data_IF_024100240175
#
_entry.id   IF_024100240175
#
_cell.length_a   1.000
_cell.length_b   1.000
_cell.length_c   1.000
_cell.angle_alpha   90.00
_cell.angle_beta   90.00
_cell.angle_gamma   90.00
#
_symmetry.space_group_name_H-M   'P 1'
#
loop_
_entity.id
_entity.type
_entity.pdbx_description
1 polymer ?
#
# COMPACT_ATOMS: atom_id res chain seq x y z
N UNK A 1 14.53 -1.68 27.87
CA UNK A 1 13.65 -1.92 28.70
C UNK A 1 12.55 -2.84 28.67
N UNK A 2 12.44 -3.80 29.04
CA UNK A 2 11.34 -4.80 28.65
C UNK A 2 9.78 -4.00 29.17
N UNK A 3 8.99 -3.85 28.65
CA UNK A 3 8.03 -3.72 28.76
C UNK A 3 7.29 -5.23 29.50
N UNK A 4 6.85 -5.37 31.10
CA UNK A 4 6.48 -6.23 31.39
C UNK A 4 5.08 -7.07 30.93
N UNK A 5 6.14 -8.28 31.00
CA UNK A 5 5.23 -9.08 30.13
C UNK A 5 3.90 -9.93 30.56
N UNK A 6 2.86 -8.42 30.80
CA UNK A 6 1.52 -8.98 31.21
C UNK A 6 0.86 -8.35 30.00
N UNK A 7 1.00 -8.39 28.71
CA UNK A 7 -0.07 -8.09 27.37
C UNK A 7 -0.93 -9.41 27.77
N UNK A 8 -1.96 -9.48 28.19
CA UNK A 8 -2.80 -10.31 27.57
C UNK A 8 -2.97 -10.84 26.29
N UNK A 9 -2.43 -11.99 25.39
CA UNK A 9 -1.80 -12.45 24.35
C UNK A 9 -3.88 -12.38 24.30
N UNK A 10 -4.63 -11.46 23.57
CA UNK A 10 -5.54 -11.31 23.02
C UNK A 10 -5.17 -11.60 21.67
N UNK A 11 -5.70 -12.43 21.08
CA UNK A 11 -5.07 -13.12 19.90
C UNK A 11 -6.47 -12.48 18.40
N UNK A 12 -6.16 -11.93 17.34
CA UNK A 12 -7.27 -11.75 16.77
C UNK A 12 -8.25 -13.14 16.17
N UNK A 13 -9.74 -13.59 16.45
CA UNK A 13 -10.30 -14.72 16.33
C UNK A 13 -11.19 -13.92 15.04
N UNK A 14 -11.01 -15.17 13.82
CA UNK A 14 -11.35 -15.00 12.38
C UNK A 14 -12.23 -15.91 12.17
N UNK A 15 -13.82 -15.72 12.14
CA UNK A 15 -14.70 -16.60 11.55
C UNK A 15 -13.96 -17.48 10.20
N UNK A 16 -15.00 -18.38 9.99
CA UNK A 16 -14.73 -18.97 8.96
C UNK A 16 -15.27 -18.17 7.49
N UNK A 17 -14.23 -18.41 6.59
CA UNK A 17 -14.49 -17.40 5.10
C UNK A 17 -13.69 -16.63 5.14
N UNK A 18 -13.01 -16.00 6.18
CA UNK A 18 -12.02 -14.41 5.75
C UNK A 18 -11.55 -14.38 4.76
N UNK A 19 -11.62 -13.69 4.09
CA UNK A 19 -10.84 -13.26 2.92
C UNK A 19 -9.81 -11.94 3.09
N UNK A 20 -9.27 -11.77 1.42
CA UNK A 20 -8.14 -10.70 1.33
C UNK A 20 -8.48 -9.28 1.98
N UNK A 21 -9.67 -8.87 2.12
CA UNK A 21 -10.11 -7.27 2.81
C UNK A 21 -9.98 -7.73 4.18
N UNK A 22 -10.08 -8.72 5.07
CA UNK A 22 -10.03 -8.97 6.58
C UNK A 22 -8.61 -9.45 6.78
N UNK A 23 -8.05 -10.08 6.20
CA UNK A 23 -5.79 -10.17 6.50
C UNK A 23 -6.02 -8.17 6.26
N UNK A 24 -5.92 -7.77 4.90
CA UNK A 24 -5.38 -6.52 4.99
C UNK A 24 -5.77 -5.69 6.27
N UNK A 25 -6.81 -5.71 6.27
CA UNK A 25 -7.57 -4.77 7.45
C UNK A 25 -7.29 -5.27 8.48
N UNK A 26 -7.05 -6.25 9.17
CA UNK A 26 -6.19 -6.40 10.68
C UNK A 26 -4.70 -6.47 10.29
N UNK A 27 -3.92 -6.13 8.86
CA UNK A 27 -2.79 -5.74 9.07
C UNK A 27 -2.93 -4.41 9.46
N UNK A 28 -3.38 -3.77 8.70
CA UNK A 28 -3.25 -2.05 8.65
C UNK A 28 -3.45 -1.36 9.69
N UNK A 29 -4.95 -1.92 10.79
CA UNK A 29 -5.61 -1.29 11.93
C UNK A 29 -4.71 -2.20 13.41
N UNK A 30 -4.26 -3.34 12.99
CA UNK A 30 -3.44 -4.18 14.37
C UNK A 30 -2.08 -4.24 14.17
N UNK A 31 -1.40 -5.06 12.88
CA UNK A 31 -0.44 -5.64 12.89
C UNK A 31 0.73 -3.98 12.88
N UNK A 32 0.35 -3.84 12.00
CA UNK A 32 1.34 -2.45 11.23
C UNK A 32 1.79 -1.89 12.48
N UNK A 33 0.78 -0.57 13.34
CA UNK A 33 0.68 0.11 14.18
C UNK A 33 1.40 -0.43 15.40
N UNK A 34 1.26 -1.63 15.51
CA UNK A 34 2.20 -2.46 16.73
C UNK A 34 3.69 -2.27 16.33
N UNK A 35 3.49 -3.30 15.11
CA UNK A 35 5.05 -3.59 14.59
C UNK A 35 5.74 -2.64 14.85
N UNK A 36 5.39 -0.83 14.01
CA UNK A 36 6.08 0.17 13.58
C UNK A 36 6.37 0.87 15.47
N UNK A 37 5.58 0.60 16.57
CA UNK A 37 6.10 0.84 17.49
C UNK A 37 6.56 0.09 18.81
N UNK A 38 7.13 -0.82 17.96
CA UNK A 38 8.23 -2.06 18.36
C UNK A 38 9.07 -2.20 17.89
N UNK A 39 9.41 -2.04 16.86
CA UNK A 39 10.51 -1.23 15.81
C UNK A 39 11.58 -2.79 16.10
N UNK A 40 10.81 -4.22 15.49
CA UNK A 40 11.42 -5.20 15.52
C UNK A 40 12.76 -4.95 14.83
N UNK A 41 14.02 -5.79 15.14
CA UNK A 41 15.15 -6.03 14.85
C UNK A 41 15.31 -7.55 13.65
N UNK A 42 14.01 -8.43 13.97
CA UNK A 42 14.18 -9.37 12.69
C UNK A 42 12.54 -9.38 13.40
N UNK A 43 12.00 -9.95 12.06
CA UNK A 43 10.55 -10.55 11.60
C UNK A 43 10.70 -12.27 11.34
N UNK A 44 10.04 -13.05 12.49
CA UNK A 44 9.90 -14.37 12.03
C UNK A 44 8.30 -14.76 11.98
N UNK A 45 7.93 -15.04 10.81
CA UNK A 45 6.87 -15.40 10.12
C UNK A 45 6.58 -17.19 10.57
N UNK A 46 5.25 -17.51 11.58
CA UNK A 46 5.23 -18.83 11.51
C UNK A 46 3.93 -19.08 9.92
N UNK A 47 4.66 -19.45 9.01
CA UNK A 47 3.87 -19.19 8.31
C UNK A 47 2.88 -20.39 7.40
N UNK A 48 1.82 -20.49 8.03
CA UNK A 48 0.49 -21.48 7.97
C UNK A 48 -0.24 -21.02 6.65
N UNK A 49 -0.22 -21.32 5.69
CA UNK A 49 -1.40 -21.07 4.92
C UNK A 49 -2.24 -22.00 4.03
N UNK A 50 -3.06 -22.47 5.84
CA UNK A 50 -4.25 -23.11 6.25
C UNK A 50 -5.45 -21.88 5.62
N UNK A 51 -4.77 -21.08 5.92
CA UNK A 51 -5.81 -19.56 5.98
C UNK A 51 -6.28 -19.00 4.14
N UNK A 52 -5.48 -19.70 3.30
CA UNK A 52 -5.63 -20.11 2.25
C UNK A 52 -7.21 -20.84 1.47
N UNK A 53 -7.36 -20.19 0.32
CA UNK A 53 -8.90 -20.63 0.00
C UNK A 53 -8.29 -21.93 -0.65
N UNK A 54 -9.44 -23.20 -0.20
CA UNK A 54 -9.75 -23.74 -0.71
C UNK A 54 -9.32 -24.44 0.62
N UNK A 55 -8.24 -24.57 1.36
CA UNK A 55 -8.05 -25.60 2.78
C UNK A 55 -9.03 -26.09 3.85
N UNK A 56 -9.16 -27.21 3.78
CA UNK A 56 -10.05 -28.17 4.47
C UNK A 56 -9.82 -27.62 6.15
N UNK A 57 -8.96 -27.59 6.86
CA UNK A 57 -8.83 -27.56 8.04
C UNK A 57 -9.23 -25.56 8.52
N UNK A 58 -8.91 -24.93 7.84
CA UNK A 58 -8.66 -23.23 8.25
C UNK A 58 -10.33 -22.83 7.24
N UNK A 59 -10.55 -23.60 6.14
CA UNK A 59 -12.12 -22.85 5.45
C UNK A 59 -11.94 -21.26 5.56
N UNK A 60 -10.90 -20.82 4.98
CA UNK A 60 -10.67 -19.32 5.08
C UNK A 60 -10.70 -19.30 3.16
N UNK A 61 -10.38 -18.05 2.83
CA UNK A 61 -11.12 -17.45 1.42
C UNK A 61 -9.60 -16.26 1.22
N UNK A 62 -8.42 -17.00 1.93
CA UNK A 62 -7.45 -15.48 1.55
C UNK A 62 -6.93 -15.86 -0.23
N UNK A 63 -6.75 -15.48 -0.88
CA UNK A 63 -6.40 -15.93 -2.11
C UNK A 63 -4.39 -15.91 -1.94
N UNK A 64 -4.04 -16.75 -2.57
CA UNK A 64 -1.96 -16.49 -2.97
C UNK A 64 -1.87 -15.61 -2.98
N UNK A 65 -2.26 -14.66 -3.54
CA UNK A 65 -1.62 -13.12 -4.05
C UNK A 65 -1.97 -12.35 -2.64
N UNK A 66 -2.67 -12.47 -1.82
CA UNK A 66 -2.80 -12.33 -0.49
C UNK A 66 -1.64 -12.19 0.24
N UNK A 67 -1.36 -13.20 0.05
CA UNK A 67 0.48 -13.60 1.02
C UNK A 67 1.22 -12.79 0.46
N UNK A 68 1.52 -12.64 -0.84
CA UNK A 68 2.24 -11.65 -1.46
C UNK A 68 2.42 -10.53 -0.38
N UNK A 69 0.79 -10.01 -0.73
CA UNK A 69 0.94 -8.11 -0.10
C UNK A 69 1.23 -8.27 1.29
N UNK A 70 0.91 -9.16 2.26
CA UNK A 70 1.27 -9.57 3.87
C UNK A 70 2.96 -9.77 3.78
N UNK A 71 3.30 -10.40 2.88
CA UNK A 71 4.88 -10.57 2.55
C UNK A 71 5.60 -9.24 3.08
N UNK A 72 4.86 -8.22 1.99
CA UNK A 72 5.75 -7.18 1.53
C UNK A 72 5.36 -5.95 2.44
N UNK A 73 4.46 -5.95 2.98
CA UNK A 73 4.06 -4.86 4.37
C UNK A 73 4.85 -5.65 5.22
N UNK A 74 5.23 -7.05 5.59
CA UNK A 74 6.67 -6.77 6.80
C UNK A 74 7.57 -6.92 6.72
N UNK A 75 8.29 -6.78 4.90
CA UNK A 75 9.67 -6.71 4.66
C UNK A 75 10.00 -4.90 4.67
N UNK A 76 8.97 -3.80 5.43
CA UNK A 76 9.56 -2.87 5.27
C UNK A 76 9.51 -2.58 6.81
N UNK A 77 9.60 -3.47 7.38
CA UNK A 77 10.02 -3.36 9.35
C UNK A 77 11.71 -3.95 9.19
N UNK A 78 12.28 -4.12 10.19
CA UNK A 78 13.46 -4.95 10.70
C UNK A 78 14.32 -4.56 9.55
N UNK A 79 14.59 -3.69 8.72
CA UNK A 79 15.21 -3.51 7.41
C UNK A 79 15.39 -4.29 6.68
N UNK A 80 14.42 -5.08 6.34
CA UNK A 80 14.33 -6.57 5.54
C UNK A 80 14.24 -7.40 5.59
N UNK A 81 14.93 -7.53 7.52
CA UNK A 81 15.06 -8.77 7.84
C UNK A 81 13.85 -9.89 8.32
N UNK A 82 13.15 -10.68 7.26
CA UNK A 82 12.43 -10.94 7.54
C UNK A 82 12.64 -12.81 7.40
N UNK A 83 12.08 -13.39 8.03
CA UNK A 83 12.06 -15.02 7.59
C UNK A 83 10.57 -15.57 8.32
N UNK A 84 10.26 -16.38 7.28
CA UNK A 84 9.32 -17.19 7.17
C UNK A 84 9.37 -18.77 6.99
N UNK A 85 8.89 -19.47 8.61
CA UNK A 85 8.73 -20.82 8.39
C UNK A 85 7.73 -22.08 7.63
N UNK A 86 7.56 -22.58 7.31
CA UNK A 86 6.17 -23.22 6.80
C UNK A 86 5.82 -24.10 8.27
N UNK A 87 4.15 -23.72 8.25
CA UNK A 87 3.64 -24.47 8.97
C UNK A 87 2.96 -25.47 8.49
N UNK A 88 1.37 -24.88 8.82
CA UNK A 88 0.10 -25.50 8.08
C UNK A 88 -0.31 -25.52 6.96
N UNK A 89 -1.05 -25.82 6.07
CA UNK A 89 -1.41 -26.06 4.90
C UNK A 89 -1.82 -27.16 4.30
N UNK A 90 -3.04 -27.79 3.83
CA UNK A 90 -3.20 -29.28 4.07
C UNK A 90 -4.10 -28.67 2.46
N UNK A 91 -4.39 -28.22 1.68
CA UNK A 91 -4.80 -28.08 0.43
C UNK A 91 -3.54 -27.66 -0.82
N UNK A 92 -2.75 -28.68 -1.10
CA UNK A 92 -1.73 -29.14 -1.86
C UNK A 92 -1.15 -28.00 -3.11
N UNK A 93 -2.64 -27.64 -3.86
CA UNK A 93 -2.28 -26.44 -4.79
C UNK A 93 -2.83 -25.03 -4.12
N UNK A 94 -3.35 -24.99 -2.99
CA UNK A 94 -3.50 -23.19 -2.77
C UNK A 94 -2.09 -23.14 -1.43
N UNK A 95 -1.73 -24.46 -1.36
CA UNK A 95 -0.10 -24.38 -0.39
C UNK A 95 0.69 -23.52 -1.42
N UNK A 96 0.91 -24.11 -2.67
CA UNK A 96 1.94 -24.36 -3.20
C UNK A 96 2.30 -22.49 -4.10
N UNK A 97 0.94 -22.66 -4.30
CA UNK A 97 0.79 -21.10 -4.86
C UNK A 97 1.01 -20.04 -3.93
N UNK A 98 0.54 -20.47 -2.92
CA UNK A 98 0.44 -19.26 -1.65
C UNK A 98 2.21 -19.09 -1.30
N UNK A 99 2.85 -20.28 -1.11
CA UNK A 99 4.44 -20.12 -0.90
C UNK A 99 4.96 -20.18 -1.93
N UNK A 100 4.88 -19.94 -3.28
CA UNK A 100 5.40 -19.26 -4.61
C UNK A 100 5.04 -17.68 -4.10
N UNK A 101 3.68 -16.82 -4.00
CA UNK A 101 3.77 -15.58 -3.48
C UNK A 101 4.70 -14.99 -2.53
N UNK A 102 4.62 -15.60 -1.36
CA UNK A 102 5.50 -15.42 -0.34
C UNK A 102 7.21 -15.50 -1.08
N UNK A 103 7.70 -16.19 -1.69
CA UNK A 103 8.65 -16.84 -2.15
C UNK A 103 9.27 -16.02 -2.94
N UNK A 104 8.64 -15.34 -4.21
CA UNK A 104 8.42 -14.12 -4.79
C UNK A 104 8.49 -12.87 -4.21
N UNK A 105 7.51 -12.43 -3.41
CA UNK A 105 7.83 -11.42 -2.58
C UNK A 105 9.08 -11.23 -1.59
N UNK A 106 9.73 -12.45 -1.04
CA UNK A 106 10.86 -12.09 -0.25
C UNK A 106 11.87 -11.79 -1.42
N UNK A 107 11.76 -12.39 -2.44
CA UNK A 107 12.73 -12.06 -3.56
C UNK A 107 13.05 -10.03 -4.12
N UNK A 108 11.99 -9.91 -3.91
CA UNK A 108 11.67 -8.24 -4.25
C UNK A 108 10.59 -8.29 -5.54
N UNK A 109 10.17 -9.57 -6.06
CA UNK A 109 9.30 -9.31 -6.85
C UNK A 109 7.96 -8.44 -6.81
N UNK A 110 6.81 -7.70 -7.57
CA UNK A 110 5.90 -7.17 -7.15
C UNK A 110 4.82 -7.91 -6.88
N UNK A 111 3.79 -7.68 -5.97
CA UNK A 111 2.52 -8.50 -5.88
C UNK A 111 1.76 -8.12 -6.59
N UNK A 112 0.73 -9.39 -7.09
CA UNK A 112 0.16 -9.46 -7.95
C UNK A 112 -0.83 -8.48 -7.05
N UNK A 113 -2.13 -7.72 -7.90
CA UNK A 113 -3.08 -6.82 -7.41
C UNK A 113 -4.03 -7.89 -6.71
N UNK A 114 -4.56 -7.67 -5.94
CA UNK A 114 -5.66 -8.21 -5.08
C UNK A 114 -7.10 -8.29 -5.81
N UNK A 115 -7.29 -9.37 -6.04
CA UNK A 115 -8.56 -10.14 -6.32
C UNK A 115 -9.73 -9.81 -5.02
N UNK A 116 -11.38 -9.35 -5.48
CA UNK A 116 -12.07 -9.47 -5.25
C UNK A 116 -12.49 -7.86 -4.60
N UNK A 117 -13.31 -7.29 -3.62
CA UNK A 117 -14.27 -6.10 -3.02
C UNK A 117 -13.28 -6.27 -1.80
N UNK A 118 -12.46 -5.17 -1.73
CA UNK A 118 -11.50 -4.68 -0.33
C UNK A 118 -12.67 -4.08 0.32
N UNK A 119 -13.43 -4.83 0.99
CA UNK A 119 -14.66 -4.35 1.87
C UNK A 119 -14.29 -6.05 3.16
N UNK A 120 -14.01 -5.09 4.34
CA UNK A 120 -13.74 -5.78 5.81
C UNK A 120 -15.12 -6.73 5.78
N UNK A 121 -15.43 -8.09 6.45
CA UNK A 121 -16.67 -8.44 6.53
C UNK A 121 -16.64 -8.07 8.53
N UNK A 122 -18.31 -7.67 8.52
CA UNK A 122 -18.73 -7.44 9.91
C UNK A 122 -18.34 -8.09 11.17
N UNK A 123 -17.77 -9.78 10.90
CA UNK A 123 -17.56 -10.17 11.93
C UNK A 123 -15.33 -9.78 12.60
N UNK A 124 -15.46 -9.71 10.88
CA UNK A 124 -13.73 -9.27 11.41
C UNK A 124 -13.41 -7.70 12.11
N UNK A 125 -14.45 -7.18 11.52
CA UNK A 125 -14.09 -5.89 12.03
C UNK A 125 -14.70 -6.09 14.05
N UNK A 126 -15.75 -6.72 14.11
CA UNK A 126 -15.91 -7.25 16.05
C UNK A 126 -14.62 -7.47 16.48
N UNK A 127 -14.03 -8.28 15.46
CA UNK A 127 -12.81 -8.65 16.22
C UNK A 127 -11.34 -8.13 16.17
N UNK A 128 -11.10 -6.54 15.31
CA UNK A 128 -10.25 -5.65 15.02
C UNK A 128 -10.37 -4.76 16.64
N UNK A 129 -12.04 -4.45 16.19
CA UNK A 129 -12.19 -3.46 17.57
C UNK A 129 -12.08 -4.36 19.07
N UNK A 130 -12.56 -5.68 18.91
CA UNK A 130 -12.10 -5.94 19.93
C UNK A 130 -10.56 -6.20 20.44
N UNK A 131 -9.89 -6.80 19.67
CA UNK A 131 -8.16 -6.52 19.93
C UNK A 131 -7.60 -5.47 19.75
N UNK A 132 -7.98 -4.35 19.07
CA UNK A 132 -7.92 -2.82 19.34
C UNK A 132 -8.13 -2.32 20.58
N UNK A 133 -9.26 -2.74 21.46
CA UNK A 133 -9.79 -2.08 22.65
C UNK A 133 -9.04 -3.18 23.53
N UNK A 134 -8.33 -4.51 23.71
CA UNK A 134 -7.70 -4.97 24.50
C UNK A 134 -6.16 -4.67 25.03
N UNK A 135 -5.55 -4.10 23.59
CA UNK A 135 -4.15 -3.91 23.47
C UNK A 135 -3.63 -2.40 23.49
N UNK A 136 -4.74 -1.60 23.50
CA UNK A 136 -5.21 0.23 23.55
C UNK A 136 -4.28 0.51 25.01
N UNK A 137 -4.47 -0.05 25.96
CA UNK A 137 -3.56 0.46 27.27
C UNK A 137 -2.17 0.02 27.45
N UNK A 138 -1.55 -1.04 26.07
CA UNK A 138 -0.31 -0.95 26.10
C UNK A 138 0.34 -0.82 24.81
N UNK A 139 0.17 0.04 24.16
CA UNK A 139 0.09 0.34 23.04
C UNK A 139 0.15 1.79 22.30
N UNK A 140 1.28 2.37 22.33
CA UNK A 140 0.62 4.44 21.78
C UNK A 140 0.19 4.32 20.85
N UNK A 141 0.62 3.55 19.70
CA UNK A 141 -0.07 3.62 18.46
C UNK A 141 -1.54 3.21 18.16
N UNK A 142 -2.01 2.40 18.68
CA UNK A 142 -3.56 2.56 19.05
C UNK A 142 -4.32 3.38 19.82
N UNK A 143 -3.83 3.89 21.36
CA UNK A 143 -4.15 4.86 21.73
C UNK A 143 -4.60 6.03 20.99
N UNK A 144 -3.35 6.17 19.81
CA UNK A 144 -3.87 7.98 18.99
C UNK A 144 -4.65 7.41 17.99
N UNK A 145 -5.08 6.30 17.58
CA UNK A 145 -6.39 5.93 16.75
C UNK A 145 -7.58 5.79 17.04
N UNK A 146 -7.81 5.75 18.37
CA UNK A 146 -9.07 5.88 19.28
C UNK A 146 -9.53 4.64 19.36
N UNK A 147 -9.62 4.08 20.45
CA UNK A 147 -10.95 2.56 20.91
C UNK A 147 -11.90 3.40 21.33
N UNK A 148 -13.10 2.66 20.51
CA UNK A 148 -14.35 2.65 20.88
C UNK A 148 -14.67 1.36 21.60
N UNK A 149 -15.27 1.63 22.69
CA UNK A 149 -15.64 0.58 23.86
C UNK A 149 -16.26 -0.65 23.32
N UNK A 150 -15.80 -2.05 23.89
CA UNK A 150 -16.68 -3.07 23.10
C UNK A 150 -17.68 -2.78 24.50
N UNK A 151 -19.04 -2.95 23.40
CA UNK A 151 -20.44 -3.57 24.17
C UNK A 151 -20.56 -4.46 24.76
N UNK A 152 -19.76 -5.41 23.96
CA UNK A 152 -20.04 -6.54 24.03
C UNK A 152 -19.23 -7.56 23.41
N UNK A 153 -18.58 -8.50 23.83
CA UNK A 153 -17.55 -9.25 22.68
C UNK A 153 -18.76 -10.70 22.38
N UNK A 154 -19.01 -10.42 20.83
CA UNK A 154 -19.74 -11.53 20.24
C UNK A 154 -18.93 -12.98 20.07
N UNK A 155 -17.99 -13.03 20.31
CA UNK A 155 -16.27 -14.10 20.55
C UNK A 155 -17.15 -14.82 21.20
N UNK A 156 -18.31 -15.33 21.91
CA UNK A 156 -18.63 -15.92 23.06
C UNK A 156 -18.76 -17.00 22.02
N UNK A 157 -17.80 -18.69 21.70
CA UNK A 157 -18.72 -19.60 21.45
C UNK A 157 -18.83 -20.23 23.08
N UNK A 158 -20.39 -20.62 23.20
CA UNK A 158 -20.50 -21.01 24.21
C UNK A 158 -19.74 -22.76 24.13
N UNK A 159 -18.75 -23.42 25.34
CA UNK A 159 -18.36 -24.55 25.22
C UNK A 159 -19.31 -25.13 25.17
N UNK A 160 -19.04 -25.91 23.83
CA UNK A 160 -20.10 -27.47 23.64
C UNK A 160 -21.47 -27.35 22.58
N UNK A 161 -20.95 -26.86 21.73
CA UNK A 161 -21.16 -27.70 20.34
C UNK A 161 -20.47 -27.58 18.99
N UNK A 162 -20.72 -29.17 19.08
CA UNK A 162 -19.76 -30.05 17.49
C UNK A 162 -19.96 -28.91 16.69
N UNK A 163 -19.42 -28.46 15.80
CA UNK A 163 -19.35 -28.34 14.26
C UNK A 163 -20.66 -29.80 13.78
N UNK A 164 -21.41 -29.80 12.74
CA UNK A 164 -21.97 -30.55 12.48
C UNK A 164 -21.13 -30.56 10.91
N UNK A 165 -19.94 -31.01 11.01
CA UNK A 165 -19.20 -31.15 9.86
C UNK A 165 -18.29 -32.08 9.64
N UNK A 166 -18.95 -33.29 10.12
CA UNK A 166 -17.82 -34.59 9.85
C UNK A 166 -16.86 -34.79 8.68
N UNK A 167 -15.72 -34.89 9.32
CA UNK A 167 -14.65 -34.85 8.16
C UNK A 167 -14.94 -35.75 6.91
N UNK A 168 -14.99 -35.17 6.04
CA UNK A 168 -15.51 -35.83 4.36
C UNK A 168 -16.79 -35.94 4.12
N UNK A 169 -17.95 -35.25 4.62
CA UNK A 169 -18.99 -35.21 4.37
C UNK A 169 -19.66 -34.36 2.71
N UNK A 170 -20.32 -34.73 1.69
CA UNK A 170 -20.11 -34.46 0.27
C UNK A 170 -20.36 -33.07 0.37
N UNK A 171 -20.86 -32.14 1.36
CA UNK A 171 -20.86 -30.43 0.95
C UNK A 171 -19.31 -30.18 1.18
N UNK A 172 -18.94 -30.54 2.01
CA UNK A 172 -17.00 -30.68 1.83
C UNK A 172 -16.24 -30.14 0.85
N UNK A 173 -16.76 -31.72 0.50
CA UNK A 173 -15.76 -31.74 -1.03
C UNK A 173 -16.59 -31.20 -2.06
N UNK A 174 -17.88 -30.32 -1.91
CA UNK A 174 -18.71 -29.76 -2.96
C UNK A 174 -17.73 -27.71 -2.67
N UNK A 175 -17.79 -27.80 -1.93
CA UNK A 175 -17.12 -26.64 -1.50
C UNK A 175 -15.65 -26.48 -1.73
N UNK A 176 -15.02 -27.82 -1.61
CA UNK A 176 -13.38 -27.67 -1.74
C UNK A 176 -13.38 -27.86 -3.25
N UNK A 177 -14.13 -28.68 -3.72
CA UNK A 177 -13.97 -28.56 -5.54
C UNK A 177 -14.18 -27.42 -5.98
N UNK A 178 -15.69 -26.32 -5.35
CA UNK A 178 -15.56 -24.60 -5.74
C UNK A 178 -14.34 -24.21 -5.84
N UNK A 179 -13.41 -24.15 -4.47
CA UNK A 179 -12.63 -23.82 -4.05
C UNK A 179 -11.30 -23.62 -5.27
N UNK A 180 -10.97 -25.20 -5.84
CA UNK A 180 -10.07 -25.09 -6.70
C UNK A 180 -10.83 -24.43 -8.52
N UNK A 181 -11.59 -24.87 -8.25
CA UNK A 181 -12.56 -24.21 -9.70
C UNK A 181 -11.53 -22.66 -9.24
N UNK A 182 -12.04 -21.97 -8.31
CA UNK A 182 -12.13 -20.20 -8.09
C UNK A 182 -10.29 -19.88 -8.66
N UNK A 183 -9.71 -21.18 -7.60
CA UNK A 183 -8.26 -21.02 -7.45
C UNK A 183 -7.66 -20.84 -8.88
N UNK A 184 -8.28 -22.22 -9.30
CA UNK A 184 -7.58 -22.33 -11.08
C UNK A 184 -7.68 -21.04 -11.98
N UNK A 185 -8.96 -20.36 -12.25
CA UNK A 185 -9.50 -18.95 -12.83
C UNK A 185 -8.50 -18.32 -12.11
N UNK A 186 -8.58 -18.13 -10.66
CA UNK A 186 -7.29 -16.72 -10.54
C UNK A 186 -5.64 -17.10 -11.11
N UNK A 187 -5.25 -18.22 -10.56
CA UNK A 187 -4.35 -18.38 -11.56
C UNK A 187 -3.71 -18.33 -12.89
N UNK A 188 -5.14 -17.98 -13.78
CA UNK A 188 -5.17 -18.01 -15.19
C UNK A 188 -4.73 -16.11 -15.06
N UNK A 189 -5.89 -15.90 -14.39
CA UNK A 189 -5.19 -14.58 -14.47
C UNK A 189 -4.02 -13.49 -13.89
N UNK A 190 -3.67 -14.04 -12.92
CA UNK A 190 -2.36 -14.32 -12.74
C UNK A 190 -1.23 -14.77 -13.20
N UNK A 191 -1.27 -15.44 -14.57
CA UNK A 191 -0.31 -16.43 -15.52
C UNK A 191 -0.85 -14.96 -16.80
N UNK A 192 -1.65 -14.00 -16.45
CA UNK A 192 -1.56 -13.08 -18.04
C UNK A 192 -1.13 -11.66 -17.46
N UNK A 193 -1.00 -11.81 -16.58
CA UNK A 193 0.26 -10.88 -15.65
C UNK A 193 1.79 -10.96 -14.89
N UNK A 194 2.89 -10.92 -16.18
CA UNK A 194 3.84 -11.41 -16.10
C UNK A 194 4.55 -10.07 -14.91
N UNK A 195 5.92 -10.85 -14.48
CA UNK A 195 6.58 -9.86 -13.47
C UNK A 195 7.47 -8.81 -14.71
N UNK A 196 7.20 -7.88 -14.88
CA UNK A 196 8.12 -6.84 -15.86
C UNK A 196 9.80 -7.79 -15.54
N UNK A 197 10.39 -7.05 -16.83
CA UNK A 197 11.77 -7.39 -16.72
C UNK A 197 12.68 -6.61 -16.14
N UNK A 198 12.24 -5.35 -16.26
CA UNK A 198 12.63 -4.46 -15.14
C UNK A 198 11.89 -4.00 -13.90
N UNK A 199 12.54 -4.24 -13.09
CA UNK A 199 11.91 -3.58 -11.41
C UNK A 199 11.75 -1.99 -11.64
N UNK A 200 13.21 -1.48 -11.76
CA UNK A 200 13.12 0.17 -11.68
C UNK A 200 13.65 0.65 -12.76
N UNK A 201 13.08 1.44 -13.29
CA UNK A 201 14.02 2.37 -14.40
C UNK A 201 14.13 4.36 -13.69
N UNK A 202 15.40 4.94 -13.95
CA UNK A 202 15.44 5.75 -13.45
C UNK A 202 15.92 7.07 -14.36
N UNK A 203 15.26 8.02 -14.54
CA UNK A 203 15.36 9.47 -15.63
C UNK A 203 15.73 10.63 -14.46
N UNK A 204 16.45 10.71 -14.34
CA UNK A 204 17.00 11.92 -13.36
C UNK A 204 18.37 12.68 -13.94
N UNK A 205 18.67 13.00 -14.94
CA UNK A 205 19.60 13.27 -16.17
C UNK A 205 20.57 14.44 -15.49
N UNK A 206 20.53 15.19 -13.97
CA UNK A 206 21.39 16.17 -13.53
C UNK A 206 21.38 15.30 -12.15
N UNK A 207 20.86 14.75 -11.59
CA UNK A 207 21.08 13.80 -10.27
C UNK A 207 22.03 12.54 -10.55
N UNK A 208 22.19 12.11 -11.37
CA UNK A 208 22.60 10.51 -12.03
C UNK A 208 23.89 10.73 -11.52
N UNK A 209 24.97 11.23 -11.71
CA UNK A 209 26.71 11.57 -11.38
C UNK A 209 26.93 11.49 -10.11
N UNK A 210 26.02 11.11 -9.29
CA UNK A 210 26.31 11.30 -7.49
C UNK A 210 25.44 10.18 -6.78
N UNK A 211 24.57 9.67 -7.54
CA UNK A 211 23.66 8.32 -6.98
C UNK A 211 24.36 6.87 -7.14
N UNK A 212 24.30 6.12 -5.53
CA UNK A 212 24.98 4.73 -5.74
C UNK A 212 23.53 4.19 -5.87
N UNK A 213 23.20 3.96 -7.02
CA UNK A 213 21.72 2.80 -7.37
C UNK A 213 22.55 1.27 -7.63
N UNK A 214 21.68 0.39 -7.16
CA UNK A 214 21.16 -0.81 -7.29
C UNK A 214 21.77 -1.25 -8.89
N UNK A 215 22.34 -2.59 -9.21
CA UNK A 215 23.06 -2.83 -10.27
C UNK A 215 22.36 -2.87 -11.58
N UNK A 216 21.10 -3.32 -11.07
CA UNK A 216 20.01 -3.58 -11.67
C UNK A 216 19.30 -2.74 -12.05
N UNK A 217 19.24 -1.52 -11.41
CA UNK A 217 18.34 -0.02 -11.84
C UNK A 217 19.03 0.20 -13.51
N UNK A 218 17.53 0.44 -13.94
CA UNK A 218 17.95 0.71 -15.50
C UNK A 218 17.83 2.57 -15.76
N UNK A 219 19.04 2.46 -15.98
CA UNK A 219 18.97 4.26 -16.63
C UNK A 219 18.49 4.39 -17.44
N UNK A 220 17.53 5.05 -17.42
CA UNK A 220 16.48 5.32 -18.86
C UNK A 220 17.09 7.11 -19.62
N UNK A 221 18.07 6.66 -21.01
CA UNK A 221 18.07 7.46 -22.01
C UNK A 221 17.30 8.26 -22.55
N UNK A 222 16.04 7.09 -23.18
CA UNK A 222 15.01 6.86 -23.88
C UNK A 222 14.22 8.38 -23.70
N UNK A 223 13.53 8.96 -24.49
CA UNK A 223 12.11 9.94 -24.44
C UNK A 223 10.67 9.58 -25.21
N UNK A 224 10.29 9.62 -24.50
CA UNK A 224 8.69 9.68 -26.15
C UNK A 224 8.84 10.75 -27.34
N UNK A 225 8.56 9.95 -28.54
CA UNK A 225 8.40 11.41 -29.74
C UNK A 225 8.27 12.77 -29.46
N UNK A 226 9.19 13.42 -29.86
CA UNK A 226 9.14 15.21 -29.94
C UNK A 226 7.51 15.42 -30.43
N UNK A 227 6.63 15.21 -31.24
CA UNK A 227 5.68 15.48 -31.84
C UNK A 227 4.83 15.21 -31.05
N UNK A 228 4.50 13.98 -30.01
CA UNK A 228 3.79 13.06 -29.04
C UNK A 228 3.77 14.45 -27.61
N UNK A 229 5.28 14.71 -27.55
CA UNK A 229 5.27 14.98 -26.22
C UNK A 229 5.20 16.72 -26.20
N UNK A 230 5.46 17.37 -27.70
CA UNK A 230 4.73 18.24 -27.68
C UNK A 230 3.38 18.69 -27.62
N UNK A 231 2.74 17.74 -28.34
CA UNK A 231 1.20 18.17 -28.15
C UNK A 231 0.83 17.89 -26.90
N UNK A 232 1.46 17.29 -25.60
CA UNK A 232 0.61 17.18 -24.64
C UNK A 232 1.31 18.32 -23.51
N UNK A 233 2.48 19.12 -24.13
CA UNK A 233 3.21 20.18 -23.43
C UNK A 233 2.24 21.32 -23.70
N UNK A 234 1.81 21.33 -25.10
CA UNK A 234 0.89 22.39 -25.30
C UNK A 234 -0.37 23.04 -24.46
N UNK A 235 -0.61 22.07 -24.00
CA UNK A 235 -1.89 21.89 -22.51
C UNK A 235 -1.34 22.94 -21.62
N UNK A 236 -0.43 23.20 -21.33
CA UNK A 236 0.27 24.52 -20.13
C UNK A 236 1.22 25.04 -20.60
N UNK A 237 1.15 26.38 -20.05
CA UNK A 237 1.92 27.26 -20.21
C UNK A 237 3.23 27.14 -19.82
N UNK A 238 2.64 26.44 -18.56
CA UNK A 238 4.14 25.91 -17.59
C UNK A 238 5.50 25.03 -18.21
N UNK A 239 5.17 24.71 -19.75
CA UNK A 239 5.60 23.37 -20.17
C UNK A 239 6.40 24.02 -21.71
N UNK A 240 6.62 25.60 -21.72
CA UNK A 240 7.14 26.16 -22.68
C UNK A 240 8.22 26.33 -22.80
N UNK A 241 9.21 25.75 -22.08
CA UNK A 241 10.76 25.52 -21.96
C UNK A 241 11.27 24.37 -22.23
N UNK A 242 12.03 24.17 -23.06
CA UNK A 242 13.24 22.87 -23.50
C UNK A 242 13.01 22.14 -22.79
N UNK A 243 13.58 22.45 -21.50
CA UNK A 243 13.98 22.05 -20.58
C UNK A 243 12.47 21.05 -19.92
N UNK A 244 11.46 22.04 -19.69
CA UNK A 244 9.88 21.14 -19.13
C UNK A 244 9.61 20.19 -20.18
N UNK A 245 9.78 20.23 -21.73
CA UNK A 245 9.36 19.48 -22.39
C UNK A 245 10.22 18.11 -22.26
N UNK A 246 11.57 18.45 -22.17
CA UNK A 246 12.50 17.18 -21.97
C UNK A 246 12.23 16.14 -20.86
N UNK A 247 12.03 16.58 -20.00
CA UNK A 247 11.75 16.04 -18.53
C UNK A 247 10.20 15.74 -18.83
N UNK A 248 9.12 15.95 -19.42
CA UNK A 248 8.33 15.44 -19.75
C UNK A 248 8.43 14.35 -20.69
N UNK A 249 8.81 14.42 -21.97
CA UNK A 249 9.06 13.40 -22.93
C UNK A 249 9.85 12.01 -22.05
N UNK A 250 10.72 11.85 -21.17
CA UNK A 250 11.50 11.14 -20.35
C UNK A 250 10.50 10.40 -19.44
N UNK A 251 9.38 10.98 -18.72
CA UNK A 251 8.89 11.09 -17.76
C UNK A 251 7.44 9.69 -18.53
N UNK A 252 7.03 10.37 -20.12
CA UNK A 252 5.82 9.79 -20.76
C UNK A 252 6.45 8.64 -21.09
N UNK A 253 7.57 8.46 -21.34
CA UNK A 253 8.43 7.27 -21.75
C UNK A 253 8.58 6.06 -20.68
N UNK A 254 8.93 6.30 -19.48
CA UNK A 254 9.00 5.32 -18.08
C UNK A 254 7.27 5.19 -17.75
N UNK A 255 6.64 6.44 -18.17
CA UNK A 255 5.00 6.01 -17.69
C UNK A 255 4.44 4.89 -18.94
N UNK A 256 4.98 4.80 -19.99
CA UNK A 256 4.58 4.13 -20.99
C UNK A 256 5.26 2.56 -20.81
N UNK A 257 6.53 2.44 -20.53
CA UNK A 257 7.01 1.21 -19.90
C UNK A 257 5.93 0.46 -18.81
N UNK A 258 6.17 1.29 -17.72
CA UNK A 258 5.31 1.33 -16.86
C UNK A 258 3.80 0.05 -16.60
N UNK A 259 2.74 1.11 -17.50
CA UNK A 259 1.76 0.61 -18.27
C UNK A 259 1.97 -0.56 -19.27
N UNK A 260 2.74 -0.57 -19.80
CA UNK A 260 2.52 -1.45 -21.03
C UNK A 260 3.64 -2.91 -20.48
N UNK A 261 3.85 -2.79 -18.74
CA UNK A 261 4.20 -3.75 -17.78
C UNK A 261 5.98 -4.28 -18.53
N UNK A 262 6.89 -3.19 -19.16
CA UNK A 262 8.16 -3.29 -19.33
C UNK A 262 8.79 -3.32 -17.97
N UNK A 263 8.33 -2.29 -17.03
CA UNK A 263 8.85 -1.93 -15.70
C UNK A 263 7.94 -1.57 -14.89
N UNK A 264 8.25 -2.15 -13.56
CA UNK A 264 7.45 -2.50 -12.54
C UNK A 264 7.43 -0.76 -12.08
N UNK A 265 8.17 0.11 -11.87
CA UNK A 265 8.46 1.57 -11.41
C UNK A 265 9.56 2.24 -11.88
N UNK A 266 9.10 3.37 -11.40
CA UNK A 266 9.73 4.55 -12.19
C UNK A 266 10.27 6.14 -11.34
N UNK A 267 11.43 6.56 -11.63
CA UNK A 267 11.45 8.09 -10.62
C UNK A 267 12.50 8.83 -11.84
N UNK A 268 11.78 9.93 -11.56
CA UNK A 268 11.95 10.60 -13.00
C UNK A 268 12.15 12.42 -12.02
N UNK A 269 12.87 13.41 -12.64
CA UNK A 269 13.19 14.61 -12.70
C UNK A 269 12.07 14.98 -13.15
N UNK A 270 11.42 16.78 -12.26
CA UNK A 270 10.32 17.80 -12.77
C UNK A 270 11.22 18.86 -12.48
N UNK A 271 11.31 20.10 -13.34
CA UNK A 271 11.81 21.34 -13.41
C UNK A 271 10.49 21.89 -12.04
N UNK A 272 11.27 22.25 -11.15
CA UNK A 272 9.92 22.95 -10.04
C UNK A 272 8.90 23.74 -10.91
N UNK A 273 9.13 24.83 -11.20
CA UNK A 273 7.47 25.29 -11.65
C UNK A 273 6.92 24.40 -12.81
N UNK A 274 7.66 23.18 -13.41
CA UNK A 274 6.65 22.47 -14.60
C UNK A 274 5.71 21.14 -13.73
N UNK A 275 6.36 21.16 -12.63
CA UNK A 275 5.78 19.93 -11.69
C UNK A 275 4.32 19.69 -11.76
N UNK A 276 3.76 20.51 -11.60
CA UNK A 276 2.42 20.24 -11.76
C UNK A 276 1.59 20.12 -12.76
N UNK A 277 2.03 20.81 -13.80
CA UNK A 277 1.75 21.00 -15.83
C UNK A 277 2.10 19.17 -16.11
N UNK A 278 2.98 18.67 -15.81
CA UNK A 278 3.53 17.30 -15.56
C UNK A 278 2.58 16.28 -14.87
N UNK A 279 2.70 16.26 -13.89
CA UNK A 279 1.60 15.75 -13.09
C UNK A 279 0.20 15.56 -13.74
N UNK A 280 -0.24 16.18 -13.98
CA UNK A 280 -1.42 16.45 -14.97
C UNK A 280 -1.43 16.18 -16.23
N UNK A 281 -0.56 16.29 -16.91
CA UNK A 281 -0.19 15.43 -18.51
C UNK A 281 -0.22 14.18 -17.41
N UNK A 282 0.70 13.67 -17.10
CA UNK A 282 1.32 12.37 -16.62
C UNK A 282 -0.20 11.53 -16.49
N UNK A 283 -1.45 12.30 -15.40
CA UNK A 283 -2.32 11.72 -15.26
C UNK A 283 -3.54 11.61 -16.62
N UNK A 284 -3.71 12.89 -17.42
CA UNK A 284 -4.28 12.16 -18.32
C UNK A 284 -3.91 10.99 -19.15
N UNK A 285 -2.61 11.35 -19.86
CA UNK A 285 -1.73 10.24 -20.34
C UNK A 285 -2.02 9.00 -20.23
N UNK A 286 -2.09 8.34 -18.37
CA UNK A 286 -2.18 7.37 -18.26
C UNK A 286 -3.65 6.86 -18.68
N UNK A 287 -4.48 7.86 -17.98
CA UNK A 287 -6.19 7.56 -18.93
C UNK A 287 -6.09 7.38 -20.18
N UNK A 288 -5.54 8.33 -20.40
CA UNK A 288 -5.75 7.68 -22.28
C UNK A 288 -5.15 6.49 -22.77
N UNK A 289 -4.32 5.76 -22.48
CA UNK A 289 -3.44 4.66 -22.27
C UNK A 289 -4.01 3.66 -21.68
N UNK A 290 -5.35 3.77 -20.83
CA UNK A 290 -6.00 2.81 -20.65
C UNK A 290 -6.02 2.47 -19.27
N UNK A 291 -5.69 3.13 -18.39
CA UNK A 291 -5.27 3.08 -16.42
C UNK A 291 -6.61 3.55 -16.53
N UNK A 292 -7.30 2.83 -15.25
CA UNK A 292 -8.81 3.36 -15.11
C UNK A 292 -8.72 3.36 -13.34
N UNK A 293 -7.62 3.32 -12.53
CA UNK A 293 -7.83 4.14 -11.40
C UNK A 293 -6.28 4.14 -11.26
N UNK A 294 -6.23 5.56 -10.87
CA UNK A 294 -4.60 6.41 -10.39
C UNK A 294 -4.96 7.34 -9.27
N UNK A 295 -4.16 6.83 -8.34
CA UNK A 295 -3.78 7.40 -7.34
C UNK A 295 -2.78 7.69 -7.14
N UNK A 296 -3.24 9.42 -6.91
CA UNK A 296 -1.84 10.41 -6.99
C UNK A 296 -1.50 10.86 -5.22
N UNK A 297 -0.45 11.13 -4.88
CA UNK A 297 0.01 11.64 -3.60
C UNK A 297 0.88 12.48 -3.95
N UNK A 298 0.27 13.74 -3.72
CA UNK A 298 1.41 14.94 -3.52
C UNK A 298 1.31 15.31 -2.87
N UNK A 299 2.93 15.63 -2.31
CA UNK A 299 3.76 15.90 -1.39
C UNK A 299 4.14 17.31 -1.62
N UNK A 300 4.00 18.30 -0.25
CA UNK A 300 4.30 19.69 -0.30
C UNK A 300 3.34 20.40 -1.30
N UNK A 301 3.92 21.92 -2.17
CA UNK A 301 3.61 22.34 -2.60
C UNK A 301 3.08 22.23 -3.85
N UNK A 302 2.32 21.70 -4.00
CA UNK A 302 1.14 20.95 -5.16
C UNK A 302 -0.05 20.83 -5.31
N UNK A 303 -0.76 21.52 -6.45
CA UNK A 303 -2.23 22.01 -6.36
C UNK A 303 -2.55 20.69 -7.11
N UNK A 304 -4.05 20.29 -7.00
CA UNK A 304 -4.91 19.71 -7.81
C UNK A 304 -5.53 20.00 -8.87
N UNK A 305 -4.56 19.65 -10.09
CA UNK A 305 -5.66 20.24 -11.59
C UNK A 305 -6.48 20.49 -11.31
N UNK A 306 -7.26 21.89 -11.72
CA UNK A 306 -8.79 22.43 -11.19
C UNK A 306 -9.73 21.77 -12.33
N UNK A 307 -9.23 21.21 -13.37
CA UNK A 307 -10.21 20.59 -14.46
C UNK A 307 -10.25 18.97 -14.30
N UNK A 308 -9.26 18.47 -13.24
CA UNK A 308 -9.69 16.64 -12.97
C UNK A 308 -10.66 16.72 -12.72
N UNK A 309 -11.39 15.80 -13.02
CA UNK A 309 -12.69 15.47 -13.08
C UNK A 309 -12.76 14.52 -11.55
N UNK A 310 -13.84 14.71 -10.57
CA UNK A 310 -14.02 13.88 -9.85
C UNK A 310 -15.42 12.28 -10.04
N UNK A 311 -14.91 11.85 -11.10
CA UNK A 311 -15.50 10.36 -11.90
C UNK A 311 -14.90 9.56 -11.10
N UNK A 312 -14.47 9.07 -10.22
CA UNK A 312 -13.64 8.02 -9.51
C UNK A 312 -12.74 7.23 -10.34
N UNK A 313 -12.08 7.72 -10.92
CA UNK A 313 -11.13 6.85 -11.65
C UNK A 313 -9.83 7.89 -11.22
N UNK A 314 -9.67 8.93 -10.43
CA UNK A 314 -8.73 9.49 -9.91
C UNK A 314 -8.47 9.87 -8.41
N UNK A 315 -7.69 9.07 -7.57
CA UNK A 315 -7.78 9.36 -6.21
C UNK A 315 -6.70 10.63 -5.61
N UNK A 316 -6.98 11.81 -5.61
CA UNK A 316 -5.77 12.75 -5.31
C UNK A 316 -5.56 13.00 -3.53
N UNK A 317 -4.49 12.77 -3.00
CA UNK A 317 -4.07 12.84 -1.97
C UNK A 317 -2.88 13.95 -1.71
N UNK A 318 -3.13 15.19 -1.28
CA UNK A 318 -2.46 15.90 -0.69
C UNK A 318 -2.06 15.81 0.78
N UNK A 319 -0.31 15.55 0.71
CA UNK A 319 0.09 16.08 2.04
C UNK A 319 0.85 17.41 2.26
N UNK A 320 0.43 18.34 2.86
CA UNK A 320 0.33 19.71 2.71
C UNK A 320 0.26 20.20 4.07
N UNK A 321 0.67 21.55 3.88
CA UNK A 321 0.16 22.88 5.37
C UNK A 321 0.19 21.65 6.72
N UNK A 322 -1.36 22.43 7.35
CA UNK A 322 -1.74 22.64 8.86
C UNK A 322 -3.09 21.98 8.58
N UNK A 323 -3.66 22.28 7.63
CA UNK A 323 -4.97 21.74 7.32
C UNK A 323 -5.70 20.55 6.71
N UNK A 324 -6.35 19.94 7.59
CA UNK A 324 -7.18 18.23 7.40
C UNK A 324 -8.68 18.32 6.51
N UNK A 325 -8.30 18.28 5.49
CA UNK A 325 -9.61 18.39 4.74
C UNK A 325 -10.19 17.51 3.65
N UNK A 326 -11.22 16.80 4.04
CA UNK A 326 -11.75 15.91 2.63
C UNK A 326 -12.96 16.78 1.77
N UNK A 327 -12.12 17.40 0.72
CA UNK A 327 -13.01 18.24 0.03
C UNK A 327 -13.86 17.41 -1.01
N UNK A 328 -13.37 16.29 -0.89
CA UNK A 328 -14.53 15.15 -1.85
C UNK A 328 -13.71 13.58 -1.59
N UNK A 329 -15.13 12.57 -1.87
CA UNK A 329 -14.56 11.16 -1.40
C UNK A 329 -12.99 10.83 -2.28
N UNK A 330 -12.80 11.19 -3.33
CA UNK A 330 -11.63 10.99 -4.24
C UNK A 330 -11.02 12.38 -4.11
N UNK A 331 -10.76 13.58 -3.19
CA UNK A 331 -10.10 14.34 -2.97
C UNK A 331 -9.84 14.33 -1.47
N UNK A 332 -8.66 14.13 -0.62
CA UNK A 332 -8.32 14.03 0.43
C UNK A 332 -7.07 15.05 0.89
N UNK A 333 -7.26 16.17 1.61
CA UNK A 333 -5.92 17.16 2.09
C UNK A 333 -5.51 16.39 3.88
N UNK A 334 -4.64 16.13 3.42
CA UNK A 334 -4.02 15.80 5.30
C UNK A 334 -2.65 16.90 5.33
N UNK A 335 -2.22 17.16 7.00
CA UNK A 335 -1.45 17.98 7.25
C UNK A 335 0.18 17.15 7.07
N UNK A 336 0.89 18.28 7.26
CA UNK A 336 2.66 17.32 7.01
C UNK A 336 2.98 16.84 8.28
N UNK A 337 2.99 15.64 8.66
CA UNK A 337 2.81 15.64 9.99
C UNK A 337 4.59 15.56 10.28
N UNK A 338 4.36 16.69 11.69
CA UNK A 338 5.26 16.78 12.88
C UNK A 338 6.18 15.61 13.27
N UNK A 339 5.97 14.89 13.09
CA UNK A 339 6.49 13.41 14.21
C UNK A 339 6.26 11.97 12.85
N UNK A 340 7.14 11.06 13.84
CA UNK A 340 7.44 9.91 13.29
C UNK A 340 5.88 9.02 13.67
N UNK A 341 5.43 9.02 14.68
CA UNK A 341 3.91 8.64 15.18
C UNK A 341 2.69 9.27 13.86
N UNK A 342 2.90 10.60 14.10
CA UNK A 342 1.69 11.27 13.19
C UNK A 342 1.93 10.78 11.94
N UNK A 343 2.96 10.82 11.11
CA UNK A 343 3.31 9.97 9.95
C UNK A 343 2.68 8.55 9.86
N UNK A 344 3.13 8.17 10.47
CA UNK A 344 2.79 6.18 10.39
C UNK A 344 0.78 6.24 10.76
N UNK A 345 0.81 7.14 11.42
CA UNK A 345 -1.12 6.98 11.48
C UNK A 345 -1.41 7.43 10.74
N UNK A 346 -1.09 8.65 9.43
CA UNK A 346 -1.58 9.18 8.34
C UNK A 346 -1.79 7.76 7.14
N UNK A 347 -0.18 7.53 7.56
CA UNK A 347 -0.11 6.74 6.19
C UNK A 347 -0.66 5.23 6.54
N UNK A 348 -0.92 4.41 7.59
CA UNK A 348 -1.35 2.95 7.85
C UNK A 348 -3.01 3.09 8.53
N UNK A 349 -3.50 4.44 8.82
CA UNK A 349 -4.70 4.61 8.82
C UNK A 349 -5.84 5.38 8.05
N UNK A 350 -5.02 5.67 7.08
CA UNK A 350 -5.93 6.83 6.57
C UNK A 350 -5.34 6.29 4.46
N UNK A 351 -4.24 6.40 4.42
CA UNK A 351 -3.17 6.58 3.02
C UNK A 351 -3.80 5.00 2.61
N UNK A 352 -3.10 4.08 3.30
CA UNK A 352 -2.82 3.05 2.82
C UNK A 352 -4.16 2.14 2.55
N UNK A 353 -5.20 2.30 3.55
CA UNK A 353 -6.54 1.56 4.03
C UNK A 353 -7.69 2.55 2.39
N UNK A 354 -7.07 3.24 2.24
CA UNK A 354 -7.70 4.08 1.03
C UNK A 354 -6.97 3.38 -0.18
N UNK A 355 -5.70 3.50 -0.55
CA UNK A 355 -5.16 3.00 -1.42
C UNK A 355 -5.68 1.33 -1.84
N UNK A 356 -4.94 0.47 -0.59
CA UNK A 356 -6.12 -0.90 -0.67
C UNK A 356 -7.76 -0.78 -1.31
N UNK A 357 -8.66 0.35 -0.71
CA UNK A 357 -9.55 0.37 -1.37
C UNK A 357 -10.10 0.30 -2.29
N UNK A 358 -9.03 1.65 -3.19
CA UNK A 358 -9.33 1.63 -4.19
C UNK A 358 -8.56 0.96 -5.79
N UNK A 359 -7.61 0.25 -5.25
CA UNK A 359 -6.73 -0.77 -5.96
C UNK A 359 -6.60 0.06 -6.93
N UNK A 360 -5.80 0.87 -7.04
CA UNK A 360 -4.67 1.36 -8.27
C UNK A 360 -3.88 0.96 -9.31
N UNK A 361 -4.99 1.03 -10.41
CA UNK A 361 -3.47 0.69 -11.36
C UNK A 361 -2.36 1.13 -11.60
N UNK A 362 -1.72 2.32 -10.98
CA UNK A 362 -0.80 3.02 -11.01
C UNK A 362 -0.56 3.55 -10.01
N UNK A 363 0.41 4.40 -9.33
CA UNK A 363 0.55 5.50 -7.96
C UNK A 363 1.30 6.35 -8.82
N UNK A 364 1.13 7.89 -8.68
CA UNK A 364 1.80 9.20 -8.70
C UNK A 364 2.00 9.28 -7.88
N UNK A 365 3.64 9.57 -6.92
CA UNK A 365 3.90 9.79 -5.93
C UNK A 365 4.73 11.31 -6.14
N UNK A 366 4.30 12.09 -6.42
CA UNK A 366 5.09 13.89 -6.47
C UNK A 366 5.71 14.27 -5.37
N UNK A 367 6.67 14.60 -5.21
CA UNK A 367 7.43 15.14 -4.18
C UNK A 367 7.68 16.58 -4.54
N UNK A 368 7.05 17.69 -4.09
CA UNK A 368 6.96 19.02 -4.73
C UNK A 368 8.02 19.93 -4.00
N UNK A 369 8.36 21.23 -4.29
CA UNK A 369 9.31 21.78 -3.44
C UNK A 369 8.93 22.31 -1.76
N UNK A 370 9.65 21.81 -0.94
CA UNK A 370 9.56 22.32 0.58
C UNK A 370 8.33 21.07 1.46
N UNK A 371 8.76 19.52 0.45
CA UNK A 371 7.79 19.05 0.80
C UNK A 371 8.27 18.33 2.57
N UNK A 372 9.47 18.57 2.97
CA UNK A 372 9.20 18.36 4.56
C UNK A 372 8.84 16.87 4.99
N UNK A 373 8.92 16.18 4.38
CA UNK A 373 9.24 14.81 4.73
C UNK A 373 10.55 14.82 4.70
N UNK A 374 11.11 13.57 6.09
CA UNK A 374 11.79 13.13 5.91
C UNK A 374 12.56 11.79 5.11
N UNK A 375 13.98 12.02 4.73
CA UNK A 375 13.90 10.91 3.43
C UNK A 375 13.50 9.58 3.82
N UNK A 376 13.72 9.16 4.97
CA UNK A 376 12.93 7.46 5.41
C UNK A 376 11.38 7.83 5.48
N UNK A 377 11.15 9.09 5.47
CA UNK A 377 9.54 9.00 5.46
C UNK A 377 9.13 8.81 3.97
N UNK A 378 10.14 9.33 3.04
CA UNK A 378 9.39 9.32 1.73
C UNK A 378 10.21 8.24 1.21
N UNK A 379 10.29 7.47 1.98
CA UNK A 379 10.50 6.45 1.45
C UNK A 379 10.12 5.43 1.70
N UNK A 380 9.39 4.76 3.22
CA UNK A 380 8.39 4.49 3.98
C UNK A 380 7.69 4.57 3.11
N UNK A 381 7.05 5.64 2.66
CA UNK A 381 5.48 5.90 1.52
C UNK A 381 5.61 5.12 0.51
N UNK A 382 6.64 5.28 -0.02
CA UNK A 382 6.92 5.09 -1.46
C UNK A 382 6.70 3.32 -1.26
N UNK A 383 7.77 2.76 -0.52
CA UNK A 383 7.79 1.19 -0.39
C UNK A 383 6.21 0.79 -0.09
N UNK A 384 5.45 1.75 1.23
CA UNK A 384 4.50 0.75 1.18
C UNK A 384 3.49 1.09 0.32
N UNK A 385 3.23 1.93 -0.79
CA UNK A 385 2.42 2.70 -1.84
C UNK A 385 2.60 1.49 -3.15
N UNK A 386 3.77 1.14 -3.39
CA UNK A 386 4.22 -0.41 -4.08
C UNK A 386 3.28 -1.14 -3.96
N UNK A 387 2.62 -1.80 -2.87
CA UNK A 387 1.98 -3.22 -2.42
C UNK A 387 1.01 -3.02 -3.32
N UNK A 388 0.13 -1.85 -2.70
CA UNK A 388 -1.63 -2.01 -3.43
C UNK A 388 -1.33 -1.75 -4.95
N UNK A 389 -0.44 -1.19 -5.29
CA UNK A 389 -0.50 -0.43 -7.03
C UNK A 389 0.25 -2.08 -7.52
N UNK A 390 0.60 -3.03 -7.20
CA UNK A 390 1.38 -4.32 -7.33
C UNK A 390 2.60 -3.97 -8.24
N UNK A 391 3.39 -2.89 -7.03
CA UNK A 391 4.59 -2.33 -8.35
C UNK A 391 4.90 -1.71 -9.24
N UNK A 392 3.13 -0.57 -9.49
CA UNK A 392 2.93 0.03 -10.18
C UNK A 392 3.25 1.75 -9.84
N UNK A 393 4.63 2.31 -9.55
CA UNK A 393 4.74 3.81 -8.69
C UNK A 393 5.58 4.36 -9.59
N UNK A 394 5.29 5.61 -10.17
CA UNK A 394 6.58 6.69 -10.58
C UNK A 394 6.20 7.85 -9.78
N UNK A 395 7.39 7.68 -9.42
CA UNK A 395 7.86 8.90 -8.30
C UNK A 395 8.30 10.24 -9.13
N UNK A 396 7.74 11.54 -8.60
CA UNK A 396 8.23 12.26 -9.58
C UNK A 396 8.55 13.49 -8.06
N UNK A 397 10.37 13.91 -8.53
CA UNK A 397 11.20 14.58 -7.89
C UNK A 397 11.23 15.81 -8.26
N UNK A 398 10.99 16.93 -7.84
CA UNK A 398 12.14 18.12 -8.28
C UNK A 398 13.11 18.03 -8.28
N UNK A 399 13.71 18.74 -9.28
CA UNK A 399 15.33 19.12 -9.82
C UNK A 399 16.20 18.98 -8.63
N UNK A 400 15.40 20.07 -7.65
CA UNK A 400 17.09 20.99 -6.60
C UNK A 400 16.49 19.90 -5.35
N UNK A 401 15.80 18.36 -5.56
CA UNK A 401 15.99 17.63 -4.50
C UNK A 401 17.17 17.06 -4.05
N UNK A 402 17.60 16.49 -2.72
CA UNK A 402 18.64 16.05 -2.61
C UNK A 402 19.17 15.09 -3.29
N UNK A 403 20.16 14.82 -3.39
CA UNK A 403 20.76 13.42 -3.92
C UNK A 403 20.30 12.04 -3.72
N UNK A 404 20.36 12.31 -2.29
CA UNK A 404 20.12 10.91 -1.04
C UNK A 404 19.12 10.38 -1.35
N UNK A 405 17.59 11.59 -1.32
CA UNK A 405 16.19 11.28 -1.34
C UNK A 405 16.07 10.41 -2.63
N UNK A 406 16.32 10.73 -3.97
CA UNK A 406 16.45 10.39 -4.88
C UNK A 406 17.00 8.47 -4.67
N UNK A 407 18.19 8.41 -4.35
CA UNK A 407 19.27 7.44 -4.50
C UNK A 407 18.20 6.37 -2.86
N UNK A 408 17.66 6.82 -2.24
CA UNK A 408 16.84 6.12 -1.25
C UNK A 408 15.64 5.66 -2.00
N UNK A 409 14.98 6.59 -2.57
CA UNK A 409 13.73 6.22 -3.11
C UNK A 409 13.58 5.28 -4.53
N UNK A 410 14.82 5.03 -5.37
CA UNK A 410 15.25 4.34 -6.02
C UNK A 410 15.33 2.69 -5.53
N UNK A 411 16.45 2.63 -4.39
CA UNK A 411 16.23 1.58 -3.86
C UNK A 411 15.16 0.73 -2.86
N UNK A 412 14.13 1.51 -2.35
CA UNK A 412 12.75 1.00 -1.94
C UNK A 412 11.75 1.02 -3.19
N UNK A 413 11.73 1.55 -4.40
CA UNK A 413 11.02 1.12 -5.74
C UNK A 413 11.53 0.15 -6.37
N UNK A 414 12.89 -0.04 -6.45
CA UNK A 414 13.42 -1.48 -6.77
C UNK A 414 12.82 -2.48 -5.62
N UNK A 415 12.90 -2.45 -4.56
CA UNK A 415 12.33 -3.50 -3.64
C UNK A 415 12.88 -3.69 -2.18
N UNK A 416 14.09 -2.90 -2.20
CA UNK A 416 14.73 -2.66 -0.72
C UNK A 416 13.89 -2.27 0.24
N UNK A 417 14.28 -2.85 1.64
CA UNK A 417 14.25 -2.33 2.63
C UNK A 417 14.09 -0.33 2.75
N UNK A 418 12.83 0.00 3.51
CA UNK A 418 13.26 1.82 3.61
C UNK A 418 14.42 1.58 4.77
N UNK A 419 15.27 2.65 4.89
CA UNK A 419 15.95 3.43 6.31
C UNK A 419 14.76 3.27 7.24
N UNK A 420 15.57 3.41 8.30
CA UNK A 420 14.51 3.51 9.50
C UNK A 420 14.19 4.56 9.93
N UNK A 421 12.92 4.48 10.50
CA UNK A 421 12.38 5.96 11.12
C UNK A 421 12.85 6.92 12.10
N UNK A 422 13.96 6.12 13.04
CA UNK A 422 13.82 6.46 14.05
C UNK A 422 13.55 5.90 15.31
N UNK A 423 13.11 6.39 16.61
CA UNK A 423 12.44 6.13 17.86
C UNK A 423 10.98 6.01 17.68
N UNK A 424 9.94 5.15 17.99
CA UNK A 424 8.21 6.09 17.98
C UNK A 424 8.15 7.23 18.89
N UNK A 425 7.42 8.35 18.09
CA UNK A 425 7.31 9.73 18.76
C UNK A 425 5.93 9.66 18.48
N UNK A 426 5.19 9.89 19.86
CA UNK A 426 3.67 10.28 19.82
C UNK A 426 3.03 11.27 18.83
N UNK A 427 2.05 10.82 17.97
CA UNK A 427 1.31 11.93 17.45
C UNK A 427 0.92 13.24 17.76
N UNK A 428 0.96 14.52 17.43
CA UNK A 428 0.65 15.95 18.04
C UNK A 428 -0.90 15.43 18.46
N UNK A 429 -1.81 16.32 19.40
CA UNK A 429 -2.94 16.66 19.41
C UNK A 429 -3.15 16.91 18.26
N UNK A 430 -3.07 17.82 17.17
CA UNK A 430 -3.59 18.31 16.22
C UNK A 430 -3.13 16.99 14.72
N UNK A 431 -2.30 16.59 14.89
CA UNK A 431 -2.39 15.67 13.68
C UNK A 431 -3.69 14.31 14.38
N UNK A 432 -3.98 13.90 15.27
CA UNK A 432 -4.59 12.64 15.70
C UNK A 432 -5.95 13.60 15.39
N UNK A 433 -6.55 14.58 15.74
CA UNK A 433 -7.60 15.44 15.54
C UNK A 433 -8.41 15.55 13.91
N UNK A 434 -6.59 15.71 13.35
CA UNK A 434 -7.05 16.09 11.84
C UNK A 434 -7.29 14.67 11.34
N UNK A 435 -6.70 13.89 12.09
CA UNK A 435 -6.87 12.33 11.30
C UNK A 435 -8.36 11.62 11.89
N UNK A 436 -8.61 11.96 13.03
CA UNK A 436 -9.98 11.86 13.43
C UNK A 436 -11.22 12.32 12.48
N UNK A 437 -11.36 13.64 12.27
CA UNK A 437 -11.84 13.84 10.95
C UNK A 437 -11.94 13.81 9.79
N UNK A 438 -10.47 13.72 9.20
CA UNK A 438 -10.35 12.55 7.81
C UNK A 438 -11.33 11.61 7.53
N UNK A 439 -11.50 10.63 9.35
CA UNK A 439 -11.35 9.45 8.90
C UNK A 439 -13.07 9.67 9.19
N UNK A 440 -13.73 10.28 10.21
CA UNK A 440 -15.53 10.63 10.16
C UNK A 440 -16.08 10.86 8.52
N UNK A 441 -14.88 11.26 8.18
CA UNK A 441 -15.77 12.01 6.72
C UNK A 441 -15.77 10.97 5.55
N UNK A 442 -14.84 10.16 5.59
CA UNK A 442 -14.54 9.14 4.64
C UNK A 442 -14.95 7.64 5.01
N UNK A 443 -14.78 7.43 6.22
CA UNK A 443 -15.17 5.89 6.35
C UNK A 443 -16.96 4.91 5.94
N UNK A 444 -17.57 6.09 5.94
CA UNK A 444 -18.86 5.55 5.58
C UNK A 444 -19.03 4.61 4.02
N UNK A 445 -17.87 5.68 3.14
CA UNK A 445 -17.75 5.09 1.85
C UNK A 445 -16.59 4.14 1.35
N UNK A 446 -15.59 4.42 2.34
CA UNK A 446 -14.56 3.56 2.21
C UNK A 446 -14.19 2.47 3.18
N UNK A 447 -14.90 1.39 2.84
CA UNK A 447 -14.94 0.32 3.87
C UNK A 447 -13.56 -0.12 4.46
N UNK A 448 -12.45 -0.06 4.18
CA UNK A 448 -11.19 -0.42 4.73
C UNK A 448 -10.47 0.48 5.41
N UNK A 449 -11.53 1.51 6.10
CA UNK A 449 -10.77 2.43 7.06
C UNK A 449 -12.30 2.10 8.29
N UNK A 450 -12.73 1.06 8.32
CA UNK A 450 -13.65 0.99 9.25
C UNK A 450 -12.36 -0.11 10.17
N UNK A 451 -12.48 0.25 11.43
CA UNK A 451 -12.27 -0.12 12.68
C UNK A 451 -13.01 -0.91 13.60
N UNK A 452 -14.78 -0.60 13.36
CA UNK A 452 -15.43 -1.32 14.46
C UNK A 452 -16.47 -1.76 13.13
N UNK A 453 -17.40 -2.66 13.74
CA UNK A 453 -19.00 -2.63 13.48
C UNK A 453 -19.55 -1.97 13.56
N UNK A 454 -20.46 -1.64 12.61
CA UNK A 454 -21.97 -0.24 12.74
C UNK A 454 -22.55 -0.90 13.38
N UNK A 455 -23.38 -0.79 14.48
CA UNK A 455 -24.57 -1.45 15.67
C UNK A 455 -25.39 -1.51 15.05
#
# INVERSE_FOLDING_TARGET
MARSGRAQRRCLRLQVGMGNADYVAAFLHVLLPLAFEFDPELVLVSAGFDSAIGDPEGQMQATPECFAHLTQLLQVLAGGRVCAVLEGGYHLESLSESLCMTVRSLLGDPAPPLSGPMVPRHSALESIQSVRAAHAPHWLSLQQQGSTPVLSPSTYSPEGRPSPLLPGGPELKAAAAQATVALRALLDQLHLRPTPPVRMAVALTPLDTALVLPPDVLHQEGSSPKEETQAWARLHEALATEEAVTALGKILYLLDGILDGQVSSGLAATPAPATVAILDVALRHSLSRGAQRLLCVAVGQLDRPSDLADDGRTLWLSVRGKEAAALSIFHVSMPLPGTTGGFLNFVLALVLPLAYGFQPDLVLLALGTAHGLRESQAALLAALLRVPAGGRVLALLVEESAPQLAGVLAQVLHGEAPPSLGPFCVASPGDKQALMHLRRQLESQWKMLQVAAPA
#
